data_IF_951059287493
#
_entry.id   IF_951059287493
#
_cell.length_a   1.000
_cell.length_b   1.000
_cell.length_c   1.000
_cell.angle_alpha   90.00
_cell.angle_beta   90.00
_cell.angle_gamma   90.00
#
_symmetry.space_group_name_H-M   'P 1'
#
loop_
_entity.id
_entity.type
_entity.pdbx_description
1 polymer ?
#
# COMPACT_ATOMS: atom_id res chain seq x y z
N UNK A 1 -29.31 11.55 -25.88
CA UNK A 1 -27.33 10.51 -25.20
C UNK A 1 -26.97 11.65 -24.14
N UNK A 2 -27.00 13.12 -24.08
CA UNK A 2 -26.35 13.82 -23.34
C UNK A 2 -26.86 14.18 -22.06
N UNK A 3 -28.14 13.97 -21.58
CA UNK A 3 -28.75 13.40 -20.34
C UNK A 3 -28.38 12.30 -19.52
N UNK A 4 -28.26 11.47 -19.85
CA UNK A 4 -27.73 9.96 -19.21
C UNK A 4 -26.81 10.33 -18.96
N UNK A 5 -25.71 11.06 -19.44
CA UNK A 5 -24.32 10.74 -18.81
C UNK A 5 -24.69 12.09 -17.75
N UNK A 6 -25.02 13.11 -17.98
CA UNK A 6 -24.42 13.96 -16.80
C UNK A 6 -25.74 13.04 -15.70
N UNK A 7 -26.66 12.12 -15.60
CA UNK A 7 -26.98 11.64 -14.40
C UNK A 7 -26.30 10.29 -13.82
N UNK A 8 -25.39 9.41 -14.75
CA UNK A 8 -24.58 8.75 -14.42
C UNK A 8 -23.70 8.83 -13.66
N UNK A 9 -22.94 10.18 -14.28
CA UNK A 9 -21.42 10.04 -13.88
C UNK A 9 -21.51 10.55 -12.71
N UNK A 10 -22.58 11.56 -12.04
CA UNK A 10 -22.59 11.96 -10.55
C UNK A 10 -23.03 10.64 -9.68
N UNK A 11 -24.19 10.22 -10.48
CA UNK A 11 -24.15 8.57 -9.65
C UNK A 11 -23.57 7.63 -9.21
N UNK A 12 -22.80 7.50 -10.04
CA UNK A 12 -21.58 6.51 -10.11
C UNK A 12 -20.27 7.25 -9.38
N UNK A 13 -19.85 8.23 -9.58
CA UNK A 13 -18.80 9.58 -8.45
C UNK A 13 -19.65 9.08 -6.98
N UNK A 14 -21.24 9.40 -6.53
CA UNK A 14 -21.55 9.80 -5.36
C UNK A 14 -21.31 7.75 -4.64
N UNK A 15 -21.57 7.05 -5.69
CA UNK A 15 -21.48 5.57 -5.10
C UNK A 15 -19.80 5.08 -5.13
N UNK A 16 -19.15 5.61 -5.97
CA UNK A 16 -17.97 5.32 -5.71
C UNK A 16 -17.30 6.12 -4.36
N UNK A 17 -17.49 7.37 -3.76
CA UNK A 17 -17.32 8.03 -3.28
C UNK A 17 -18.01 7.24 -1.80
N UNK A 18 -19.43 7.05 -1.96
CA UNK A 18 -20.01 6.42 -0.49
C UNK A 18 -19.29 5.15 -0.49
N UNK A 19 -18.90 4.11 -1.58
CA UNK A 19 -18.21 2.89 -1.33
C UNK A 19 -17.11 3.19 -0.67
N UNK A 20 -16.00 4.12 -0.56
CA UNK A 20 -15.26 4.48 -1.08
C UNK A 20 -14.49 5.50 0.81
N UNK A 21 -15.10 5.92 0.98
CA UNK A 21 -15.46 7.72 1.96
C UNK A 21 -15.25 7.23 3.37
N UNK A 22 -15.44 5.62 3.86
CA UNK A 22 -15.39 5.00 5.00
C UNK A 22 -13.79 4.28 5.20
N UNK A 23 -13.46 3.99 3.58
CA UNK A 23 -12.53 2.81 3.76
C UNK A 23 -11.33 3.57 3.31
N UNK A 24 -11.21 4.72 2.36
CA UNK A 24 -10.49 5.14 1.93
C UNK A 24 -8.80 5.93 2.61
N UNK A 25 -9.58 6.73 4.24
CA UNK A 25 -8.43 7.93 3.91
C UNK A 25 -7.48 7.21 5.15
N UNK A 26 -8.11 6.35 6.17
CA UNK A 26 -7.35 6.09 7.33
C UNK A 26 -6.21 4.57 6.94
N UNK A 27 -6.52 3.37 6.01
CA UNK A 27 -5.85 2.55 5.41
C UNK A 27 -5.05 2.58 4.28
N UNK A 28 -4.82 3.48 3.41
CA UNK A 28 -4.31 4.05 2.44
C UNK A 28 -3.22 4.85 3.27
N UNK A 29 -3.80 5.99 4.07
CA UNK A 29 -2.20 6.36 4.65
C UNK A 29 -1.52 5.73 5.34
N UNK A 30 -2.23 4.96 6.49
CA UNK A 30 -0.68 3.31 7.13
C UNK A 30 -0.23 2.73 5.59
N UNK A 31 -0.68 2.42 4.15
CA UNK A 31 0.25 1.59 3.08
C UNK A 31 1.04 2.55 3.14
N UNK A 32 1.38 4.33 3.20
CA UNK A 32 2.74 4.63 2.78
C UNK A 32 3.87 4.14 3.20
N UNK A 33 3.64 3.66 4.77
CA UNK A 33 5.03 3.41 5.23
C UNK A 33 5.83 2.22 4.50
N UNK A 34 4.97 1.34 3.22
CA UNK A 34 5.81 0.39 2.55
C UNK A 34 6.75 1.62 1.72
N UNK A 35 6.39 2.50 1.13
CA UNK A 35 7.77 3.57 0.39
C UNK A 35 8.61 4.22 1.45
N UNK A 36 9.09 4.04 0.91
CA UNK A 36 10.69 4.50 1.54
C UNK A 36 10.99 5.60 1.64
N UNK A 37 10.56 6.70 0.51
CA UNK A 37 10.38 8.19 0.50
C UNK A 37 9.29 8.76 1.97
N UNK A 38 8.66 7.85 2.41
CA UNK A 38 8.02 8.37 3.60
C UNK A 38 8.37 8.38 4.79
N UNK A 39 9.78 7.51 4.97
CA UNK A 39 10.05 7.09 6.02
C UNK A 39 11.05 7.76 6.97
N UNK A 40 10.68 8.21 8.04
CA UNK A 40 11.20 9.22 9.31
C UNK A 40 12.53 8.32 9.78
N UNK A 41 13.33 9.26 10.06
CA UNK A 41 14.48 8.56 10.90
C UNK A 41 14.52 7.89 12.22
N UNK A 42 13.25 8.23 12.72
CA UNK A 42 12.63 7.51 13.66
C UNK A 42 12.48 5.46 13.54
N UNK A 43 13.06 5.43 14.95
CA UNK A 43 13.19 3.70 14.98
C UNK A 43 11.61 2.89 14.78
N UNK A 44 10.39 3.48 15.56
CA UNK A 44 9.74 3.35 15.38
C UNK A 44 8.43 3.24 14.47
N UNK A 45 9.19 4.23 13.55
CA UNK A 45 8.10 4.46 12.30
C UNK A 45 7.89 3.37 11.50
N UNK A 46 6.00 3.92 10.93
CA UNK A 46 5.83 2.48 10.14
C UNK A 46 4.85 1.23 11.53
N UNK A 47 5.55 1.28 12.88
CA UNK A 47 4.72 0.09 13.73
C UNK A 47 3.57 0.43 13.31
N UNK A 48 3.19 1.50 14.00
CA UNK A 48 1.44 1.58 13.95
C UNK A 48 0.78 1.01 12.56
N UNK A 49 1.62 1.80 11.59
CA UNK A 49 1.00 1.48 10.23
C UNK A 49 0.96 0.44 9.91
N UNK A 50 1.90 -0.49 10.06
CA UNK A 50 2.03 -1.78 9.81
C UNK A 50 1.11 -3.14 11.01
N UNK A 51 0.75 -2.75 12.07
CA UNK A 51 0.02 -3.11 13.12
C UNK A 51 -1.32 -3.13 11.95
N UNK A 52 -1.89 -1.49 12.04
CA UNK A 52 -2.76 -1.78 11.55
C UNK A 52 -3.24 -2.10 10.19
N UNK A 53 -2.03 -2.17 9.38
CA UNK A 53 -2.52 -3.00 8.09
C UNK A 53 -2.80 -4.61 8.12
N UNK A 54 -1.94 -5.32 9.33
CA UNK A 54 -2.15 -6.17 9.63
C UNK A 54 -3.60 -6.89 10.32
N UNK A 55 -3.84 -5.76 10.91
CA UNK A 55 -5.24 -6.15 12.06
C UNK A 55 -6.33 -6.11 10.57
N UNK A 56 -5.88 -5.31 9.20
CA UNK A 56 -6.77 -4.79 8.45
C UNK A 56 -7.25 -6.38 7.21
N UNK A 57 -5.93 -7.04 7.81
CA UNK A 57 -5.35 -7.94 6.64
C UNK A 57 -5.76 -9.19 7.15
N UNK A 58 -5.85 -9.31 8.28
CA UNK A 58 -5.98 -10.52 8.92
C UNK A 58 -6.69 -11.96 8.23
N UNK A 59 -8.19 -11.17 8.07
CA UNK A 59 -8.53 -12.18 7.13
C UNK A 59 -8.38 -12.92 6.14
N UNK A 60 -7.76 -12.06 5.26
CA UNK A 60 -7.39 -12.57 3.62
C UNK A 60 -6.07 -13.58 3.96
N UNK A 61 -5.36 -13.04 4.93
CA UNK A 61 -3.92 -13.61 4.63
C UNK A 61 -4.01 -14.26 6.22
N UNK A 62 -3.11 -15.48 6.31
CA UNK A 62 -2.90 -16.17 7.33
C UNK A 62 -1.69 -15.92 8.63
N UNK A 63 -1.45 -14.37 8.42
CA UNK A 63 -0.30 -13.86 8.83
C UNK A 63 -0.09 -14.47 10.40
N UNK A 64 0.92 -14.25 11.12
CA UNK A 64 1.75 -14.33 12.40
C UNK A 64 1.35 -12.76 12.62
N UNK A 65 0.87 -12.25 13.31
CA UNK A 65 1.15 -10.66 13.71
C UNK A 65 2.06 -9.96 14.48
N UNK A 66 2.36 -10.68 15.07
CA UNK A 66 3.83 -10.76 16.31
C UNK A 66 4.72 -10.66 14.95
N UNK A 67 5.03 -12.23 14.06
CA UNK A 67 5.90 -11.62 13.81
C UNK A 67 6.03 -10.57 12.33
N UNK A 68 5.19 -10.37 11.76
CA UNK A 68 5.12 -9.25 10.92
C UNK A 68 5.71 -7.99 11.27
N UNK A 69 5.37 -7.62 12.52
CA UNK A 69 6.20 -6.01 12.91
C UNK A 69 7.68 -6.79 13.67
N UNK A 70 7.95 -8.36 14.19
CA UNK A 70 9.34 -8.19 13.99
C UNK A 70 10.17 -8.12 13.05
N UNK A 71 9.62 -8.64 11.59
CA UNK A 71 10.20 -8.48 10.42
C UNK A 71 10.07 -7.40 9.81
N UNK A 72 9.51 -6.17 10.23
CA UNK A 72 9.40 -4.90 9.49
C UNK A 72 10.64 -4.58 10.71
N UNK A 73 10.83 -4.49 12.09
CA UNK A 73 12.10 -3.92 12.48
C UNK A 73 13.30 -4.13 11.84
N UNK A 74 13.20 -5.42 11.62
CA UNK A 74 14.68 -6.00 11.41
C UNK A 74 15.12 -5.48 9.31
N UNK A 75 13.46 -5.40 8.88
CA UNK A 75 13.63 -4.90 7.76
C UNK A 75 14.32 -3.38 7.62
N UNK A 76 13.51 -2.89 8.23
CA UNK A 76 14.08 -1.04 7.96
C UNK A 76 15.48 -0.90 8.87
N UNK A 77 16.06 -2.05 9.63
CA UNK A 77 17.82 -2.05 9.72
C UNK A 77 18.88 -2.14 8.62
N UNK A 78 18.18 -3.48 7.54
CA UNK A 78 18.68 -4.14 6.76
C UNK A 78 18.49 -3.11 5.49
N UNK A 79 17.63 -2.22 5.39
CA UNK A 79 17.83 -1.52 4.63
C UNK A 79 18.43 -0.30 4.93
N UNK A 80 18.69 0.06 6.23
CA UNK A 80 19.10 1.11 6.36
C UNK A 80 21.01 1.04 6.35
N UNK A 81 21.43 -0.62 6.58
CA UNK A 81 22.42 -1.00 6.20
C UNK A 81 23.48 -1.14 5.03
N UNK A 82 22.11 -1.70 4.09
CA UNK A 82 22.43 -2.08 3.09
C UNK A 82 22.18 -0.77 1.69
N UNK A 83 21.44 -0.48 1.30
CA UNK A 83 20.74 0.79 0.47
C UNK A 83 21.03 2.19 1.48
N UNK A 84 22.62 2.82 1.40
CA UNK A 84 22.86 3.87 1.24
C UNK A 84 22.25 5.25 0.87
N UNK A 85 21.74 5.08 -0.59
CA UNK A 85 20.45 5.58 -0.77
C UNK A 85 19.42 4.96 -1.19
N UNK A 86 18.09 5.61 -0.49
CA UNK A 86 16.83 4.91 -0.42
C UNK A 86 16.35 4.70 -2.09
N UNK A 87 16.07 3.21 -2.12
CA UNK A 87 15.68 3.03 -3.87
C UNK A 87 14.03 3.63 -3.74
N UNK A 88 13.37 3.98 -5.03
CA UNK A 88 11.98 3.59 -4.81
C UNK A 88 11.04 2.19 -4.31
N UNK A 89 9.96 2.35 -4.04
CA UNK A 89 9.36 1.52 -3.12
C UNK A 89 9.47 0.18 -4.36
N UNK A 90 9.47 0.63 -5.75
CA UNK A 90 9.04 -0.61 -6.77
C UNK A 90 10.62 -1.50 -6.49
N UNK A 91 11.54 -0.45 -6.87
CA UNK A 91 13.03 -1.56 -6.90
C UNK A 91 13.12 -1.76 -5.66
N UNK A 92 13.16 -1.68 -4.26
CA UNK A 92 13.03 -2.11 -3.06
C UNK A 92 12.61 -3.31 -2.91
N UNK A 93 11.10 -3.53 -2.90
CA UNK A 93 10.32 -4.74 -2.97
C UNK A 93 10.57 -6.01 -4.10
N UNK A 94 11.05 -5.38 -5.08
CA UNK A 94 11.21 -6.38 -6.27
C UNK A 94 12.82 -6.94 -5.58
N UNK A 95 13.66 -6.09 -4.85
CA UNK A 95 15.01 -7.13 -4.71
C UNK A 95 14.44 -7.71 -3.86
N UNK A 96 13.66 -7.44 -2.50
CA UNK A 96 13.37 -8.36 -1.86
C UNK A 96 12.44 -9.66 -1.73
N UNK A 97 11.58 -9.18 -2.73
CA UNK A 97 11.01 -10.26 -2.86
C UNK A 97 11.29 -11.84 -3.83
N UNK A 98 12.83 -11.20 -4.70
CA UNK A 98 13.20 -11.75 -5.26
C UNK A 98 14.60 -12.84 -4.41
N UNK A 99 15.12 -11.99 -3.82
CA UNK A 99 16.46 -12.62 -3.34
C UNK A 99 16.37 -12.45 -1.36
N UNK A 100 15.13 -11.97 -0.83
CA UNK A 100 15.07 -12.21 0.03
C UNK A 100 13.46 -12.47 0.59
N UNK A 101 12.94 -13.12 0.29
CA UNK A 101 11.64 -13.41 0.57
C UNK A 101 11.55 -14.07 1.92
N UNK A 102 12.64 -14.62 2.40
CA UNK A 102 12.31 -15.91 2.94
C UNK A 102 13.24 -15.55 4.45
N UNK A 103 13.33 -14.90 4.08
CA UNK A 103 13.79 -13.77 5.41
C UNK A 103 12.88 -12.83 6.17
N UNK A 104 11.94 -12.29 5.45
CA UNK A 104 10.93 -11.39 5.26
C UNK A 104 9.67 -12.35 4.86
N UNK A 105 8.85 -13.08 5.20
CA UNK A 105 8.39 -14.16 4.49
C UNK A 105 6.56 -13.16 4.74
N UNK A 106 6.87 -12.82 5.75
CA UNK A 106 5.31 -12.39 6.11
C UNK A 106 5.13 -11.00 5.81
N UNK A 107 6.11 -10.04 5.80
CA UNK A 107 6.16 -8.65 5.25
C UNK A 107 6.16 -8.83 3.87
N UNK A 108 7.07 -9.62 3.25
CA UNK A 108 6.75 -9.75 1.89
C UNK A 108 5.70 -9.87 0.99
N UNK A 109 4.67 -11.04 1.80
CA UNK A 109 2.91 -11.10 1.92
C UNK A 109 2.39 -9.84 1.92
N UNK A 110 2.33 -8.91 2.83
CA UNK A 110 2.01 -7.67 3.05
C UNK A 110 2.29 -7.00 1.84
N UNK A 111 3.50 -6.30 2.10
CA UNK A 111 4.25 -5.42 0.83
C UNK A 111 3.50 -5.70 -0.54
N UNK A 112 3.53 -7.36 -0.93
CA UNK A 112 3.13 -7.57 -2.46
C UNK A 112 1.74 -7.49 -2.51
N UNK A 113 0.81 -7.33 -1.89
CA UNK A 113 -0.76 -7.48 -1.36
C UNK A 113 -1.22 -5.66 -1.41
N UNK A 114 0.08 -5.07 -0.72
CA UNK A 114 -0.32 -3.25 -0.72
C UNK A 114 0.35 -3.08 -1.99
N UNK A 115 1.06 -3.53 -2.80
CA UNK A 115 1.73 -2.80 -3.81
C UNK A 115 0.50 -3.00 -4.97
N UNK A 116 0.01 -4.21 -5.20
CA UNK A 116 -1.32 -4.75 -5.96
C UNK A 116 -2.22 -3.81 -5.74
N UNK A 117 -2.37 -3.11 -4.75
CA UNK A 117 -3.40 -2.70 -4.68
C UNK A 117 -3.41 -0.90 -4.96
N UNK A 118 -2.41 -0.61 -5.00
CA UNK A 118 -1.63 0.18 -5.53
C UNK A 118 -1.48 0.39 -6.69
N UNK A 119 -0.99 -0.57 -7.59
CA UNK A 119 -0.99 -0.45 -8.73
C UNK A 119 -2.49 -0.82 -9.52
N UNK A 120 -3.30 -1.57 -9.10
CA UNK A 120 -4.85 -1.19 -9.32
C UNK A 120 -5.23 0.34 -9.26
N UNK A 121 -4.98 0.96 -8.02
CA UNK A 121 -5.60 2.63 -7.70
C UNK A 121 -5.00 3.75 -8.87
N UNK A 122 -3.43 3.53 -9.35
CA UNK A 122 -2.95 3.96 -10.42
C UNK A 122 -3.42 4.29 -11.59
N UNK A 123 -4.31 2.82 -12.05
CA UNK A 123 -4.84 2.52 -13.14
C UNK A 123 -5.70 3.17 -13.64
N UNK A 124 -6.71 2.55 -12.26
CA UNK A 124 -7.87 3.61 -12.36
C UNK A 124 -8.29 4.59 -12.21
N UNK A 125 -7.12 5.36 -11.92
CA UNK A 125 -6.70 7.03 -11.74
C UNK A 125 -6.61 7.64 -12.88
N UNK A 126 -5.59 6.69 -13.46
CA UNK A 126 -5.24 7.37 -15.17
C UNK A 126 -6.11 7.27 -16.12
N UNK A 127 -7.08 5.98 -15.93
CA UNK A 127 -8.22 5.60 -16.96
C UNK A 127 -9.46 6.91 -16.40
N UNK A 128 -9.71 7.21 -15.25
CA UNK A 128 -10.19 8.12 -15.29
C UNK A 128 -10.11 9.59 -15.22
N UNK A 129 -8.63 9.97 -15.37
CA UNK A 129 -7.89 11.18 -15.56
C UNK A 129 -8.20 11.23 -17.67
N UNK A 130 -8.31 10.02 -18.16
CA UNK A 130 -8.09 10.34 -19.10
C UNK A 130 -9.59 10.16 -19.99
N UNK A 131 -10.47 9.54 -18.85
CA UNK A 131 -11.87 10.10 -19.51
C UNK A 131 -12.33 11.72 -19.22
N UNK A 132 -11.75 11.94 -18.18
CA UNK A 132 -12.53 13.92 -18.03
C UNK A 132 -11.80 14.62 -18.97
N UNK A 133 -10.59 14.36 -19.60
CA UNK A 133 -10.04 14.74 -21.05
C UNK A 133 -10.74 14.88 -22.43
N UNK A 134 -11.86 13.94 -22.41
CA UNK A 134 -12.84 14.04 -23.50
C UNK A 134 -14.29 14.58 -23.01
#
# INVERSE_FOLDING_TARGET
>A
MQDIKRKIIPSVINTLKMRFSSYEETIYSHMKCIDPSYWSEDRDYGNEDISALVKHFEKPLSFNPTRVLKEWRSFKIFVKSHYPKLPDAQSLWRSILSQRRQEFPNLSMLASLIMSISVSNSSVACTFSVMTNI
#
